data_IF_950756399245
#
_entry.id   IF_950756399245
#
_cell.length_a   1.000
_cell.length_b   1.000
_cell.length_c   1.000
_cell.angle_alpha   90.00
_cell.angle_beta   90.00
_cell.angle_gamma   90.00
#
_symmetry.space_group_name_H-M   'P 1'
#
loop_
_entity.id
_entity.type
_entity.pdbx_description
1 polymer ?
#
# COMPACT_ATOMS: atom_id res chain seq x y z
N UNK A 1 -32.85 144.00 -42.90
CA UNK A 1 -33.60 142.37 -42.71
C UNK A 1 -32.98 141.42 -42.87
N UNK A 2 -31.98 141.36 -44.06
CA UNK A 2 -31.09 140.00 -44.28
C UNK A 2 -30.30 140.09 -43.29
N UNK A 3 -29.61 140.59 -42.16
CA UNK A 3 -28.47 140.04 -41.18
C UNK A 3 -29.44 139.36 -40.15
N UNK A 4 -30.75 139.59 -39.98
CA UNK A 4 -31.15 138.70 -38.97
C UNK A 4 -31.56 137.15 -39.46
N UNK A 5 -32.18 137.53 -41.28
CA UNK A 5 -32.13 136.13 -41.24
C UNK A 5 -31.38 135.18 -41.48
N UNK A 6 -29.97 135.53 -41.92
CA UNK A 6 -28.39 134.88 -42.09
C UNK A 6 -28.17 134.56 -40.59
N UNK A 7 -28.62 135.24 -39.76
CA UNK A 7 -28.44 134.78 -38.36
C UNK A 7 -29.14 133.85 -37.58
N UNK A 8 -30.29 133.71 -37.74
CA UNK A 8 -31.31 132.61 -37.76
C UNK A 8 -30.85 131.25 -38.34
N UNK A 9 -30.61 131.55 -39.88
CA UNK A 9 -30.00 130.02 -40.47
C UNK A 9 -29.15 129.44 -39.97
N UNK A 10 -27.50 130.87 -39.21
CA UNK A 10 -26.41 129.80 -38.89
C UNK A 10 -26.79 129.45 -37.28
N UNK A 11 -27.79 130.25 -36.57
CA UNK A 11 -28.69 129.05 -35.52
C UNK A 11 -28.90 127.96 -35.68
N UNK A 12 -30.10 128.08 -36.30
CA UNK A 12 -30.06 126.92 -36.95
C UNK A 12 -29.59 125.83 -36.93
N UNK A 13 -28.73 125.99 -37.76
CA UNK A 13 -27.45 125.18 -38.59
C UNK A 13 -26.21 124.81 -37.59
N UNK A 14 -26.56 125.49 -36.29
CA UNK A 14 -25.68 125.34 -34.91
C UNK A 14 -26.46 124.02 -33.95
N UNK A 15 -27.92 124.74 -34.11
CA UNK A 15 -28.82 123.68 -33.41
C UNK A 15 -28.46 122.70 -34.09
N UNK A 16 -28.81 122.51 -35.13
CA UNK A 16 -28.72 120.84 -36.20
C UNK A 16 -27.21 120.05 -35.64
N UNK A 17 -26.60 121.01 -35.93
CA UNK A 17 -25.15 120.52 -35.64
C UNK A 17 -24.79 120.11 -34.04
N UNK A 18 -25.59 120.62 -32.79
CA UNK A 18 -25.60 120.27 -31.58
C UNK A 18 -26.37 118.81 -31.41
N UNK A 19 -27.68 118.93 -32.62
CA UNK A 19 -28.74 118.21 -32.34
C UNK A 19 -27.64 116.35 -32.85
N UNK A 20 -26.98 116.54 -33.89
CA UNK A 20 -26.53 115.59 -34.48
C UNK A 20 -25.34 115.12 -34.06
N UNK A 21 -24.50 115.89 -32.88
CA UNK A 21 -23.10 115.76 -32.11
C UNK A 21 -24.01 115.00 -30.62
N UNK A 22 -25.12 115.37 -30.45
CA UNK A 22 -25.59 114.63 -28.68
C UNK A 22 -25.82 113.14 -29.82
N UNK A 23 -26.25 113.30 -30.73
CA UNK A 23 -27.28 111.88 -31.19
C UNK A 23 -25.31 111.13 -31.42
N UNK A 24 -24.67 111.25 -32.29
CA UNK A 24 -23.47 110.54 -32.41
C UNK A 24 -22.86 110.39 -30.87
N UNK A 25 -22.58 111.33 -30.15
CA UNK A 25 -22.45 110.92 -28.77
C UNK A 25 -22.97 110.31 -27.34
N UNK A 26 -24.22 110.14 -27.94
CA UNK A 26 -25.47 108.67 -27.70
C UNK A 26 -24.73 107.61 -28.28
N UNK A 27 -24.77 107.38 -29.23
CA UNK A 27 -24.42 106.45 -30.29
C UNK A 27 -22.48 105.75 -30.02
N UNK A 28 -22.11 106.68 -29.78
CA UNK A 28 -21.09 106.56 -29.12
C UNK A 28 -20.71 105.58 -27.46
N UNK A 29 -21.73 105.89 -26.89
CA UNK A 29 -21.66 105.36 -25.61
C UNK A 29 -22.51 104.39 -25.63
N UNK A 30 -23.58 104.19 -26.37
CA UNK A 30 -24.30 103.19 -26.75
C UNK A 30 -23.70 101.97 -27.30
N UNK A 31 -22.54 102.32 -28.15
CA UNK A 31 -21.49 101.23 -28.72
C UNK A 31 -20.14 101.40 -27.71
N UNK A 32 -19.62 102.18 -26.93
CA UNK A 32 -19.12 101.82 -25.84
C UNK A 32 -19.28 100.45 -24.98
N UNK A 33 -20.82 100.80 -24.42
CA UNK A 33 -21.58 100.13 -23.03
C UNK A 33 -21.71 98.43 -24.19
N UNK A 34 -22.12 98.30 -25.04
CA UNK A 34 -22.46 97.26 -26.27
C UNK A 34 -20.77 96.32 -26.52
N UNK A 35 -19.36 97.28 -26.56
CA UNK A 35 -18.12 96.47 -26.22
C UNK A 35 -17.40 95.81 -25.15
N UNK A 36 -18.17 96.97 -23.88
CA UNK A 36 -17.66 96.35 -22.54
C UNK A 36 -19.02 95.26 -22.13
N UNK A 37 -20.09 95.29 -22.40
CA UNK A 37 -20.75 94.08 -22.32
C UNK A 37 -20.29 92.56 -23.16
N UNK A 38 -19.78 93.42 -24.43
CA UNK A 38 -19.28 92.02 -25.45
C UNK A 38 -17.90 91.59 -24.59
N UNK A 39 -17.30 92.20 -24.33
CA UNK A 39 -15.69 92.12 -23.92
C UNK A 39 -15.84 91.18 -22.09
N UNK A 40 -17.04 91.55 -21.51
CA UNK A 40 -16.71 90.87 -20.52
C UNK A 40 -17.73 89.41 -20.75
N UNK A 41 -18.31 89.08 -21.61
CA UNK A 41 -19.19 88.31 -21.69
C UNK A 41 -17.99 87.35 -22.40
N UNK A 42 -17.21 87.86 -23.27
CA UNK A 42 -15.81 87.06 -23.91
C UNK A 42 -15.14 86.57 -22.79
N UNK A 43 -14.61 86.96 -21.91
CA UNK A 43 -13.80 87.12 -20.65
C UNK A 43 -14.66 85.92 -19.31
N UNK A 44 -15.90 85.72 -19.48
CA UNK A 44 -16.48 84.97 -18.94
C UNK A 44 -16.57 83.72 -19.57
N UNK A 45 -17.03 83.93 -21.17
CA UNK A 45 -16.58 82.60 -22.16
C UNK A 45 -15.13 82.03 -21.75
N UNK A 46 -14.07 82.83 -21.77
CA UNK A 46 -12.93 82.17 -21.68
C UNK A 46 -12.52 81.14 -20.79
N UNK A 47 -13.17 81.95 -19.68
CA UNK A 47 -13.21 81.16 -18.20
C UNK A 47 -13.79 80.07 -18.20
N UNK A 48 -14.83 79.86 -18.44
CA UNK A 48 -15.74 78.68 -18.61
C UNK A 48 -14.79 77.75 -19.91
N UNK A 49 -14.41 77.97 -20.52
CA UNK A 49 -13.73 77.08 -21.46
C UNK A 49 -12.74 76.33 -20.95
N UNK A 50 -11.68 77.66 -20.49
CA UNK A 50 -10.61 76.76 -19.35
C UNK A 50 -11.24 75.79 -18.48
N UNK A 51 -11.86 76.36 -17.81
CA UNK A 51 -12.08 75.41 -16.73
C UNK A 51 -12.93 74.08 -17.50
N UNK A 52 -13.67 73.95 -18.22
CA UNK A 52 -13.83 72.66 -19.11
C UNK A 52 -12.98 72.01 -20.03
N UNK A 53 -11.79 72.86 -20.30
CA UNK A 53 -10.80 71.98 -21.02
C UNK A 53 -10.13 71.14 -19.56
N UNK A 54 -9.96 71.68 -18.61
CA UNK A 54 -9.01 71.45 -17.22
C UNK A 54 -9.82 70.65 -16.56
N UNK A 55 -11.15 69.87 -16.62
CA UNK A 55 -12.53 69.51 -16.87
C UNK A 55 -12.45 67.93 -17.62
N UNK A 56 -12.26 68.08 -18.58
CA UNK A 56 -12.02 67.12 -19.94
C UNK A 56 -10.66 66.51 -19.75
N UNK A 57 -9.40 67.20 -19.75
CA UNK A 57 -7.99 66.60 -19.02
C UNK A 57 -8.53 66.00 -18.00
N UNK A 58 -8.85 66.16 -16.79
CA UNK A 58 -8.89 65.47 -15.96
C UNK A 58 -9.64 64.36 -15.84
N UNK A 59 -10.34 63.96 -16.20
CA UNK A 59 -11.64 63.06 -16.95
C UNK A 59 -10.92 61.82 -17.96
N UNK A 60 -10.39 62.90 -18.71
CA UNK A 60 -9.87 61.87 -19.46
C UNK A 60 -8.11 60.72 -18.75
N UNK A 61 -7.60 61.92 -17.70
CA UNK A 61 -6.76 60.87 -17.07
C UNK A 61 -7.66 59.94 -16.27
N UNK A 62 -8.77 60.19 -15.45
CA UNK A 62 -9.56 59.42 -15.25
C UNK A 62 -9.76 57.73 -15.78
N UNK A 63 -10.02 57.98 -16.94
CA UNK A 63 -10.55 57.19 -17.93
C UNK A 63 -9.51 56.41 -18.47
N UNK A 64 -8.63 56.84 -18.76
CA UNK A 64 -6.82 56.27 -19.18
C UNK A 64 -7.03 55.65 -17.51
N UNK A 65 -6.81 55.71 -16.35
CA UNK A 65 -6.63 55.40 -15.03
C UNK A 65 -6.88 54.06 -15.16
N UNK A 66 -8.74 53.97 -14.92
CA UNK A 66 -9.73 53.50 -15.07
C UNK A 66 -9.34 52.09 -16.42
N UNK A 67 -8.84 52.32 -17.50
CA UNK A 67 -8.68 51.20 -18.54
C UNK A 67 -7.85 50.56 -18.11
N UNK A 68 -6.62 51.34 -17.46
CA UNK A 68 -5.32 50.20 -17.34
C UNK A 68 -5.75 49.34 -15.70
N UNK A 69 -6.78 49.63 -14.72
CA UNK A 69 -6.89 49.18 -13.80
C UNK A 69 -7.83 47.73 -14.09
N UNK A 70 -8.69 48.52 -14.95
CA UNK A 70 -9.29 47.12 -15.43
C UNK A 70 -9.40 46.25 -16.47
N UNK A 71 -7.91 46.57 -17.14
CA UNK A 71 -7.26 45.59 -17.85
C UNK A 71 -6.02 44.62 -16.85
N UNK A 72 -5.46 45.24 -15.91
CA UNK A 72 -5.01 44.59 -14.54
C UNK A 72 -5.72 43.57 -14.15
N UNK A 73 -7.40 44.23 -13.82
CA UNK A 73 -7.93 43.65 -13.27
C UNK A 73 -8.55 42.32 -14.01
N UNK A 74 -8.49 42.35 -15.17
CA UNK A 74 -8.79 41.29 -16.08
C UNK A 74 -7.92 40.35 -16.07
N UNK A 75 -6.81 40.43 -16.38
CA UNK A 75 -5.59 39.46 -16.64
C UNK A 75 -5.47 38.92 -14.96
N UNK A 76 -5.56 39.40 -14.28
CA UNK A 76 -5.37 38.87 -12.71
C UNK A 76 -7.10 38.04 -12.47
N UNK A 77 -7.63 38.27 -13.29
CA UNK A 77 -9.10 37.51 -12.97
C UNK A 77 -9.18 36.27 -13.83
N UNK A 78 -7.97 36.21 -14.94
CA UNK A 78 -8.32 35.52 -15.59
C UNK A 78 -7.02 34.22 -15.30
N UNK A 79 -5.96 34.56 -14.70
CA UNK A 79 -5.18 33.66 -14.33
C UNK A 79 -5.50 33.06 -12.78
N UNK A 80 -6.46 34.00 -12.03
CA UNK A 80 -7.13 33.32 -11.02
C UNK A 80 -8.21 32.01 -11.23
N UNK A 81 -8.70 32.26 -12.34
CA UNK A 81 -9.50 31.43 -12.85
C UNK A 81 -8.87 29.94 -13.43
N UNK A 82 -7.63 30.23 -13.98
CA UNK A 82 -6.75 28.83 -14.68
C UNK A 82 -6.28 28.17 -13.40
N UNK A 83 -5.82 29.09 -12.29
CA UNK A 83 -5.20 28.40 -10.98
C UNK A 83 -6.61 27.62 -10.19
N UNK A 84 -7.71 28.04 -10.17
CA UNK A 84 -8.71 27.70 -9.59
C UNK A 84 -9.24 26.33 -10.36
N UNK A 85 -9.17 26.24 -11.74
CA UNK A 85 -9.58 24.58 -12.28
C UNK A 85 -8.56 24.32 -11.86
N UNK A 86 -7.05 24.48 -11.91
CA UNK A 86 -6.10 23.45 -11.90
C UNK A 86 -5.91 22.99 -10.37
N UNK A 87 -6.18 23.85 -9.90
CA UNK A 87 -6.59 23.42 -8.29
C UNK A 87 -7.70 22.36 -8.12
N UNK A 88 -8.88 22.75 -9.08
CA UNK A 88 -10.01 21.54 -8.83
C UNK A 88 -9.85 20.30 -9.68
N UNK A 89 -8.67 20.59 -10.68
CA UNK A 89 -8.33 19.55 -11.29
C UNK A 89 -7.39 18.00 -10.49
N UNK A 90 -6.78 19.08 -9.90
CA UNK A 90 -5.52 18.58 -8.47
C UNK A 90 -5.99 17.76 -7.29
N UNK A 91 -7.74 18.40 -6.91
CA UNK A 91 -8.31 18.14 -6.10
C UNK A 91 -9.18 16.40 -5.94
N UNK A 92 -9.61 16.25 -7.78
CA UNK A 92 -9.96 15.12 -8.22
C UNK A 92 -9.14 14.03 -8.00
N UNK A 93 -8.39 14.32 -8.91
CA UNK A 93 -7.03 13.28 -8.91
C UNK A 93 -6.93 12.71 -7.51
N UNK A 94 -6.00 13.41 -6.55
CA UNK A 94 -6.27 13.31 -5.07
C UNK A 94 -7.18 12.40 -4.66
N UNK A 95 -8.70 13.09 -4.80
CA UNK A 95 -9.59 12.14 -4.22
C UNK A 95 -9.44 10.68 -4.70
N UNK A 96 -9.74 10.49 -6.15
CA UNK A 96 -9.15 8.95 -6.54
C UNK A 96 -8.24 8.46 -6.56
N UNK A 97 -6.93 8.61 -6.20
CA UNK A 97 -5.92 8.19 -5.57
C UNK A 97 -6.46 7.86 -4.16
N UNK A 98 -6.75 8.77 -3.08
CA UNK A 98 -7.39 8.36 -1.95
C UNK A 98 -7.95 7.10 -2.36
N UNK A 99 -9.32 7.15 -3.04
CA UNK A 99 -10.28 5.75 -2.70
C UNK A 99 -9.99 4.56 -3.24
N UNK A 100 -8.90 4.59 -4.92
CA UNK A 100 -7.93 3.32 -5.33
C UNK A 100 -7.22 3.00 -3.93
N UNK A 101 -6.23 3.97 -3.24
CA UNK A 101 -5.47 3.43 -2.34
C UNK A 101 -6.52 2.91 -0.94
N UNK A 102 -7.60 3.45 -0.52
CA UNK A 102 -8.15 2.91 0.45
C UNK A 102 -9.56 1.77 -0.19
N UNK A 103 -9.63 1.11 -1.21
CA UNK A 103 -9.85 -0.04 -1.74
C UNK A 103 -8.23 -1.08 -2.22
N UNK A 104 -7.93 -0.80 -2.65
CA UNK A 104 -6.50 -1.86 -1.93
C UNK A 104 -6.22 -2.10 -0.95
N UNK A 105 -5.86 -1.09 0.46
CA UNK A 105 -5.81 -1.58 1.91
C UNK A 105 -6.39 -2.34 2.22
N UNK A 106 -8.28 -1.94 1.97
CA UNK A 106 -9.58 -3.21 1.84
C UNK A 106 -8.96 -4.78 1.61
N UNK A 107 -8.70 -4.80 0.26
CA UNK A 107 -8.03 -5.78 -0.41
C UNK A 107 -6.80 -6.58 0.58
N UNK A 108 -6.11 -5.68 0.77
CA UNK A 108 -4.67 -6.64 1.55
C UNK A 108 -4.45 -6.95 3.03
N UNK A 109 -6.21 -6.17 3.34
CA UNK A 109 -6.79 -6.47 5.19
C UNK A 109 -7.44 -7.64 5.19
N UNK A 110 -8.05 -8.03 3.74
CA UNK A 110 -9.14 -9.41 3.58
C UNK A 110 -7.84 -10.85 3.30
N UNK A 111 -7.41 -10.17 2.44
CA UNK A 111 -5.95 -10.85 2.67
C UNK A 111 -5.09 -11.41 3.74
N UNK A 112 -4.93 -10.46 4.51
CA UNK A 112 -4.31 -10.58 5.86
C UNK A 112 -4.85 -11.70 6.45
N UNK A 113 -6.19 -11.18 6.45
CA UNK A 113 -7.01 -12.21 7.50
C UNK A 113 -7.41 -13.31 6.86
N UNK A 114 -7.18 -13.62 5.69
CA UNK A 114 -7.79 -15.36 5.38
C UNK A 114 -6.31 -15.80 5.63
N UNK A 115 -5.06 -15.21 5.17
CA UNK A 115 -3.58 -15.88 5.83
C UNK A 115 -3.43 -16.01 7.11
N UNK A 116 -3.84 -15.10 7.90
CA UNK A 116 -3.83 -15.46 9.27
C UNK A 116 -4.96 -16.82 9.72
N UNK A 117 -5.79 -16.98 9.51
CA UNK A 117 -6.62 -17.90 9.22
C UNK A 117 -5.82 -18.80 8.46
N UNK A 118 -5.37 -19.22 7.38
CA UNK A 118 -4.85 -20.51 7.27
C UNK A 118 -3.42 -20.65 8.21
N UNK A 119 -2.89 -19.71 8.97
CA UNK A 119 -1.83 -20.07 9.49
C UNK A 119 -2.34 -20.39 10.94
N UNK A 120 -3.35 -20.10 11.58
CA UNK A 120 -3.47 -20.59 12.83
C UNK A 120 -4.62 -21.78 12.36
N UNK A 121 -5.17 -22.27 11.57
CA UNK A 121 -4.97 -24.03 11.30
C UNK A 121 -3.84 -24.74 10.93
N UNK A 122 -3.15 -24.40 10.55
CA UNK A 122 -1.69 -25.40 10.23
C UNK A 122 -1.16 -25.13 11.89
N UNK A 123 -0.96 -23.81 12.61
CA UNK A 123 -0.56 -23.80 14.09
C UNK A 123 -1.06 -25.11 14.89
N UNK A 124 -2.56 -24.84 14.75
CA UNK A 124 -3.78 -25.77 15.42
C UNK A 124 -3.29 -27.36 15.33
N UNK A 125 -3.11 -27.34 13.96
CA UNK A 125 -2.74 -29.03 13.14
C UNK A 125 -1.13 -29.59 13.70
N UNK A 126 -0.33 -28.49 13.49
CA UNK A 126 0.96 -28.52 13.96
C UNK A 126 0.93 -29.25 15.51
N UNK A 127 0.53 -28.37 16.40
CA UNK A 127 -0.10 -28.49 18.18
C UNK A 127 -0.34 -29.81 18.44
N UNK A 128 -1.83 -29.99 17.59
CA UNK A 128 -2.22 -31.18 17.85
C UNK A 128 -1.12 -32.00 17.42
N UNK A 129 -0.83 -32.35 16.14
CA UNK A 129 0.09 -33.66 15.56
C UNK A 129 1.41 -33.78 16.62
N UNK A 130 1.96 -32.16 16.92
CA UNK A 130 3.06 -32.96 18.28
C UNK A 130 2.89 -33.59 19.25
N UNK A 131 1.58 -33.37 20.05
CA UNK A 131 0.70 -33.26 21.19
C UNK A 131 0.49 -34.99 20.86
N UNK A 132 0.34 -35.09 20.00
CA UNK A 132 -0.03 -36.88 19.48
C UNK A 132 1.65 -37.60 19.98
N UNK A 133 2.52 -36.72 18.74
CA UNK A 133 3.65 -37.43 19.46
C UNK A 133 4.12 -37.62 20.50
N UNK A 134 3.86 -36.30 21.15
CA UNK A 134 4.45 -36.51 22.25
C UNK A 134 3.61 -37.55 23.16
N UNK A 135 2.37 -37.09 23.06
CA UNK A 135 1.90 -38.32 24.18
C UNK A 135 1.54 -40.00 24.04
N UNK A 136 2.80 -40.17 22.80
CA UNK A 136 3.10 -41.32 21.91
C UNK A 136 1.80 -41.99 21.80
N UNK A 137 0.61 -41.89 21.55
CA UNK A 137 -0.29 -42.29 21.32
C UNK A 137 -0.25 -43.14 20.25
N UNK A 138 -1.29 -44.65 20.41
CA UNK A 138 -0.62 -45.47 19.13
C UNK A 138 -0.03 -46.78 20.15
N UNK A 139 1.33 -46.15 20.88
CA UNK A 139 2.29 -46.90 21.78
C UNK A 139 1.79 -47.49 22.89
N UNK A 140 2.27 -48.84 23.21
CA UNK A 140 1.65 -49.92 24.62
C UNK A 140 2.43 -48.76 25.77
N UNK A 141 1.46 -49.04 26.92
CA UNK A 141 1.70 -48.27 28.02
C UNK A 141 3.46 -48.35 28.83
N UNK A 142 4.09 -49.69 28.32
CA UNK A 142 5.48 -50.34 28.61
C UNK A 142 6.11 -49.11 27.89
N UNK A 143 6.10 -48.86 26.45
CA UNK A 143 6.94 -47.95 25.74
C UNK A 143 6.83 -46.22 26.03
N UNK A 144 5.59 -46.01 26.15
CA UNK A 144 5.48 -44.51 27.04
C UNK A 144 5.70 -44.23 28.41
N UNK A 145 6.02 -45.57 29.17
CA UNK A 145 6.43 -45.05 30.53
C UNK A 145 7.95 -44.97 30.31
N UNK A 146 8.80 -45.79 29.67
CA UNK A 146 10.37 -46.00 29.45
C UNK A 146 10.65 -44.48 28.71
N UNK A 147 10.14 -43.90 27.55
CA UNK A 147 10.33 -43.16 27.10
C UNK A 147 10.05 -41.56 28.21
N UNK A 148 9.23 -41.43 29.33
CA UNK A 148 9.00 -40.59 29.88
C UNK A 148 10.25 -40.65 31.04
N UNK A 149 10.51 -41.72 31.16
CA UNK A 149 11.11 -41.74 32.73
C UNK A 149 12.90 -41.46 32.17
N UNK A 150 13.40 -40.57 33.56
CA UNK A 150 14.71 -39.87 33.22
C UNK A 150 16.12 -41.13 33.79
N UNK A 151 15.12 -42.35 34.28
CA UNK A 151 16.12 -42.55 34.85
C UNK A 151 16.97 -44.11 34.88
N UNK A 152 16.60 -44.40 33.48
CA UNK A 152 17.25 -45.25 32.25
C UNK A 152 17.56 -44.59 30.85
N UNK A 153 18.29 -45.10 30.18
CA UNK A 153 18.63 -44.60 28.52
C UNK A 153 17.86 -44.28 27.85
N UNK A 154 16.65 -43.33 28.26
CA UNK A 154 15.76 -42.82 27.75
C UNK A 154 15.82 -42.07 26.01
N UNK A 155 16.81 -41.94 25.95
CA UNK A 155 17.84 -41.25 24.62
C UNK A 155 17.30 -42.47 23.70
N UNK A 156 17.30 -43.51 23.96
CA UNK A 156 17.30 -45.29 22.85
C UNK A 156 16.45 -44.40 22.11
N UNK A 157 16.19 -44.67 21.29
CA UNK A 157 15.75 -44.33 19.98
C UNK A 157 14.74 -45.52 19.75
N UNK A 158 13.39 -45.65 19.36
CA UNK A 158 12.45 -46.88 18.75
C UNK A 158 12.57 -47.01 17.64
N UNK A 159 12.24 -48.31 17.26
CA UNK A 159 12.81 -48.89 15.55
C UNK A 159 12.23 -48.12 14.70
N UNK A 160 10.89 -47.30 15.37
CA UNK A 160 10.19 -46.55 13.90
C UNK A 160 10.88 -45.16 13.75
N UNK A 161 11.82 -44.82 14.78
CA UNK A 161 12.13 -43.46 14.97
C UNK A 161 13.29 -43.44 14.00
N UNK A 162 13.73 -44.98 13.63
CA UNK A 162 15.19 -44.65 12.98
C UNK A 162 14.99 -45.12 11.38
N UNK A 163 13.81 -45.62 10.95
CA UNK A 163 13.52 -46.32 9.85
C UNK A 163 12.76 -45.38 9.02
N UNK A 164 13.63 -44.65 8.33
CA UNK A 164 12.94 -43.62 7.28
C UNK A 164 12.67 -44.46 5.84
N UNK A 165 11.27 -44.69 5.27
CA UNK A 165 11.10 -45.18 4.28
C UNK A 165 10.00 -44.52 3.18
N UNK A 166 10.37 -44.43 1.60
CA UNK A 166 9.83 -43.78 0.76
C UNK A 166 8.03 -44.23 0.88
N UNK A 167 7.11 -43.27 0.27
CA UNK A 167 5.89 -43.06 0.95
C UNK A 167 5.44 -44.30 -0.21
N UNK A 168 5.72 -44.41 -1.20
CA UNK A 168 5.30 -45.24 -1.89
C UNK A 168 5.20 -46.80 -1.69
N UNK A 169 6.17 -47.05 -0.51
CA UNK A 169 6.38 -48.42 -0.27
C UNK A 169 6.19 -48.69 1.64
N UNK A 170 5.74 -47.59 1.56
CA UNK A 170 5.32 -47.58 3.42
C UNK A 170 4.83 -49.06 3.85
N UNK A 171 3.62 -49.02 3.43
CA UNK A 171 2.90 -50.23 3.76
C UNK A 171 3.26 -51.38 3.73
N UNK A 172 3.80 -51.88 2.70
CA UNK A 172 4.79 -53.08 2.37
C UNK A 172 5.46 -53.39 3.52
N UNK A 173 7.04 -52.42 3.91
CA UNK A 173 7.40 -52.24 5.02
C UNK A 173 6.82 -52.32 6.08
N UNK A 174 5.75 -51.46 6.12
CA UNK A 174 5.21 -51.37 7.88
C UNK A 174 4.01 -52.65 7.67
N UNK A 175 3.94 -53.61 7.29
CA UNK A 175 3.44 -55.04 7.36
C UNK A 175 4.54 -55.61 7.87
N UNK A 176 5.67 -55.73 7.76
CA UNK A 176 6.90 -56.70 7.83
C UNK A 176 7.59 -56.49 9.36
N UNK A 177 7.48 -55.26 9.85
CA UNK A 177 7.72 -54.25 10.96
C UNK A 177 6.77 -54.20 12.10
N UNK A 178 5.86 -54.51 11.62
CA UNK A 178 4.52 -54.24 12.35
C UNK A 178 4.83 -54.64 13.82
N UNK A 179 5.50 -56.21 13.94
CA UNK A 179 5.88 -56.63 15.55
C UNK A 179 7.08 -56.25 16.24
N UNK A 180 7.79 -55.42 15.27
CA UNK A 180 9.04 -54.98 15.61
C UNK A 180 9.03 -53.51 15.96
N UNK A 181 8.26 -52.85 15.15
CA UNK A 181 8.38 -51.49 15.37
C UNK A 181 8.05 -50.80 16.62
N UNK A 182 7.86 -51.65 17.59
CA UNK A 182 7.61 -50.90 19.26
C UNK A 182 9.17 -50.83 19.85
N UNK A 183 10.16 -51.81 19.34
CA UNK A 183 11.22 -52.86 20.33
C UNK A 183 11.93 -51.44 20.17
N UNK A 184 12.89 -51.48 21.70
CA UNK A 184 14.10 -50.34 22.04
C UNK A 184 15.23 -50.68 21.31
N UNK A 185 15.52 -49.87 20.32
CA UNK A 185 16.97 -50.06 20.34
C UNK A 185 18.32 -49.97 21.27
N UNK A 186 18.81 -50.53 21.87
CA UNK A 186 20.36 -50.14 23.33
C UNK A 186 21.30 -50.88 22.64
N UNK A 187 22.26 -49.84 23.29
CA UNK A 187 23.59 -50.57 22.83
C UNK A 187 23.97 -51.80 23.39
N UNK A 188 23.80 -51.59 24.77
CA UNK A 188 24.32 -52.75 25.88
C UNK A 188 23.42 -53.84 26.42
N UNK A 189 23.62 -55.02 27.01
CA UNK A 189 22.78 -55.86 27.38
C UNK A 189 22.84 -54.84 29.04
N UNK A 190 23.15 -54.47 29.57
CA UNK A 190 23.14 -53.59 31.02
C UNK A 190 22.15 -52.63 30.94
N UNK A 191 21.87 -51.69 29.58
CA UNK A 191 20.67 -50.81 29.52
C UNK A 191 19.44 -51.21 29.48
N UNK A 192 19.40 -52.76 28.91
CA UNK A 192 18.32 -53.03 28.32
C UNK A 192 17.36 -53.99 29.82
N UNK A 193 18.53 -54.52 30.82
CA UNK A 193 18.18 -54.76 32.28
C UNK A 193 17.85 -53.95 33.03
N UNK A 194 18.20 -52.59 33.20
CA UNK A 194 17.86 -51.53 33.77
C UNK A 194 16.77 -51.08 33.36
N UNK A 195 16.20 -51.03 32.15
CA UNK A 195 14.86 -50.71 31.71
C UNK A 195 13.28 -51.89 32.21
N UNK A 196 14.10 -53.16 32.26
CA UNK A 196 13.43 -54.23 32.57
C UNK A 196 13.22 -54.11 34.10
N UNK A 197 13.77 -53.91 34.81
CA UNK A 197 13.82 -53.62 36.18
C UNK A 197 13.02 -52.78 36.72
N UNK A 198 13.05 -51.18 35.46
CA UNK A 198 12.43 -50.37 35.51
C UNK A 198 11.24 -50.57 35.64
N UNK A 199 10.89 -51.48 34.37
CA UNK A 199 9.22 -51.70 34.20
C UNK A 199 8.60 -52.68 35.07
N UNK A 200 9.20 -53.50 35.82
CA UNK A 200 9.06 -54.51 36.28
C UNK A 200 8.66 -53.79 38.19
N UNK A 201 9.20 -53.18 38.62
CA UNK A 201 9.25 -52.12 39.37
C UNK A 201 7.83 -51.56 39.57
N UNK A 202 7.39 -50.82 39.00
CA UNK A 202 6.34 -49.79 38.46
C UNK A 202 5.40 -50.68 37.81
N UNK A 203 5.44 -52.31 37.59
CA UNK A 203 4.49 -52.88 36.95
C UNK A 203 3.60 -52.41 35.61
N UNK A 204 4.50 -51.98 34.25
CA UNK A 204 4.46 -51.38 33.69
C UNK A 204 3.92 -52.26 32.13
N UNK A 205 4.14 -53.25 32.65
CA UNK A 205 3.86 -54.40 31.41
C UNK A 205 5.37 -54.96 30.75
N UNK A 206 5.38 -55.42 29.32
CA UNK A 206 6.67 -56.17 28.73
C UNK A 206 6.56 -55.17 27.78
N UNK A 207 8.01 -55.01 27.72
CA UNK A 207 8.79 -53.79 26.32
C UNK A 207 10.37 -55.26 26.04
N UNK A 208 10.43 -55.17 24.05
CA UNK A 208 11.71 -55.87 24.15
C UNK A 208 12.55 -54.67 23.31
N UNK A 209 14.01 -55.39 23.19
CA UNK A 209 14.81 -54.49 23.21
C UNK A 209 16.12 -55.46 22.06
N UNK A 210 16.19 -54.59 21.22
CA UNK A 210 17.37 -54.58 20.16
C UNK A 210 18.92 -54.69 20.97
N UNK A 211 19.91 -55.05 20.80
CA UNK A 211 20.44 -55.60 21.51
C UNK A 211 21.88 -55.20 20.14
N UNK A 212 22.44 -54.30 20.00
CA UNK A 212 23.59 -54.09 18.95
C UNK A 212 25.18 -54.49 19.17
N UNK A 213 25.08 -54.83 20.27
CA UNK A 213 26.33 -55.54 20.18
C UNK A 213 26.01 -57.06 19.95
N UNK A 214 24.67 -57.71 20.42
CA UNK A 214 24.69 -59.13 20.23
C UNK A 214 24.60 -59.58 18.40
N UNK A 215 24.18 -58.55 17.19
CA UNK A 215 23.89 -58.27 15.98
C UNK A 215 25.00 -58.44 15.02
N UNK A 216 26.31 -59.52 15.59
CA UNK A 216 27.39 -59.25 15.07
C UNK A 216 27.40 -60.30 14.38
N UNK A 217 26.48 -61.44 14.18
CA UNK A 217 26.58 -62.31 13.18
C UNK A 217 25.32 -63.24 12.66
N UNK A 218 25.51 -63.15 11.23
CA UNK A 218 24.54 -63.00 10.36
C UNK A 218 24.71 -62.25 8.92
N UNK A 219 25.47 -62.02 7.89
CA UNK A 219 25.18 -61.49 6.33
C UNK A 219 25.21 -62.83 5.78
N UNK A 220 23.37 -63.03 5.93
CA UNK A 220 23.02 -63.81 4.94
C UNK A 220 22.73 -62.93 3.46
N UNK A 221 23.65 -63.76 2.43
CA UNK A 221 23.53 -63.21 1.33
C UNK A 221 22.38 -64.13 1.10
N UNK A 222 21.30 -63.78 0.56
CA UNK A 222 20.25 -64.47 -0.12
C UNK A 222 20.46 -64.06 -1.48
N UNK A 223 19.48 -64.97 -2.05
CA UNK A 223 19.70 -64.79 -4.24
C UNK A 223 18.19 -63.88 -4.00
N UNK A 224 18.26 -63.28 -4.90
CA UNK A 224 17.07 -62.07 -4.66
C UNK A 224 16.40 -62.69 -6.10
N UNK A 225 15.30 -62.82 -5.68
CA UNK A 225 13.98 -63.48 -6.70
C UNK A 225 14.35 -62.45 -8.00
N UNK A 226 14.14 -62.51 -9.24
CA UNK A 226 13.71 -62.06 -10.07
C UNK A 226 12.29 -60.92 -10.50
N UNK A 227 12.88 -59.96 -10.72
CA UNK A 227 11.61 -59.05 -10.32
C UNK A 227 10.76 -58.26 -9.04
N UNK A 228 11.37 -58.39 -8.22
CA UNK A 228 11.35 -57.74 -6.72
C UNK A 228 12.74 -56.90 -6.38
N UNK A 229 12.45 -55.72 -5.44
CA UNK A 229 13.04 -54.52 -5.09
C UNK A 229 13.53 -55.36 -3.64
N UNK A 230 14.78 -55.09 -2.88
CA UNK A 230 15.06 -55.50 -1.93
C UNK A 230 14.67 -54.15 -1.26
N UNK A 231 14.46 -54.50 0.38
CA UNK A 231 13.99 -53.18 0.76
C UNK A 231 14.92 -52.92 1.70
N UNK A 232 16.23 -53.14 1.58
CA UNK A 232 16.82 -52.54 2.11
C UNK A 232 17.43 -51.25 1.21
N UNK A 233 17.01 -51.43 0.15
CA UNK A 233 17.05 -50.46 -1.26
C UNK A 233 16.15 -49.41 -0.69
N UNK A 234 14.92 -49.09 -0.32
CA UNK A 234 14.19 -48.51 -0.28
C UNK A 234 14.11 -47.60 1.34
N UNK A 235 14.63 -47.98 2.07
CA UNK A 235 15.01 -47.48 3.70
C UNK A 235 16.09 -46.56 3.81
N UNK A 236 15.97 -45.70 4.44
CA UNK A 236 17.14 -44.44 4.67
C UNK A 236 16.91 -45.02 6.26
N UNK A 237 18.67 -45.16 6.70
CA UNK A 237 18.79 -45.91 8.29
C UNK A 237 20.05 -44.94 8.53
N UNK A 238 20.11 -44.49 9.56
CA UNK A 238 21.53 -43.92 9.94
C UNK A 238 22.71 -45.34 10.20
N UNK A 239 23.66 -44.87 10.04
CA UNK A 239 25.14 -45.85 9.81
C UNK A 239 25.50 -46.57 10.82
N UNK A 240 24.56 -46.34 12.31
CA UNK A 240 24.87 -47.19 13.66
C UNK A 240 23.75 -48.24 13.72
N UNK A 241 22.58 -48.05 13.33
CA UNK A 241 21.55 -49.01 13.18
C UNK A 241 21.47 -49.85 11.80
N UNK A 242 22.13 -49.39 10.86
CA UNK A 242 22.27 -50.16 9.40
C UNK A 242 22.52 -51.96 9.56
N UNK A 243 23.31 -52.28 10.22
CA UNK A 243 23.30 -54.05 11.05
C UNK A 243 22.04 -53.96 11.30
N UNK A 244 21.23 -53.56 12.14
CA UNK A 244 20.20 -53.70 12.75
C UNK A 244 18.69 -53.75 11.79
N UNK A 245 18.71 -52.96 10.75
CA UNK A 245 18.10 -53.08 9.70
C UNK A 245 18.57 -53.86 8.76
N UNK A 246 20.06 -54.58 8.53
CA UNK A 246 19.74 -55.60 7.08
C UNK A 246 19.40 -56.92 8.13
N UNK A 247 19.43 -57.24 9.64
CA UNK A 247 19.02 -58.55 9.92
C UNK A 247 16.96 -58.48 10.01
N UNK A 248 16.91 -57.51 9.88
CA UNK A 248 15.25 -57.08 9.97
C UNK A 248 14.66 -57.34 9.03
N UNK A 249 15.34 -56.55 7.70
CA UNK A 249 15.06 -56.37 6.33
C UNK A 249 16.30 -57.49 5.15
N UNK A 250 17.11 -57.80 5.21
CA UNK A 250 18.11 -58.09 4.66
C UNK A 250 17.99 -59.63 3.82
N UNK A 251 16.35 -60.11 4.01
CA UNK A 251 15.98 -61.60 3.77
C UNK A 251 14.26 -60.79 3.21
N UNK A 252 14.11 -59.27 3.06
CA UNK A 252 12.68 -58.95 2.74
C UNK A 252 12.83 -58.71 1.13
N UNK A 253 12.14 -58.86 0.48
CA UNK A 253 11.87 -58.50 -1.31
C UNK A 253 10.50 -58.26 -1.42
N UNK A 254 10.53 -56.78 -1.56
CA UNK A 254 9.18 -56.28 -2.14
C UNK A 254 8.94 -56.61 -3.86
N UNK A 255 8.11 -57.63 -4.06
CA UNK A 255 7.59 -57.50 -5.34
C UNK A 255 6.37 -56.79 -5.98
N UNK A 256 6.30 -56.05 -7.18
CA UNK A 256 5.28 -55.31 -7.79
C UNK A 256 4.25 -55.84 -8.00
N UNK A 257 4.44 -57.51 -8.86
CA UNK A 257 3.16 -58.93 -9.09
C UNK A 257 3.38 -59.68 -8.17
N UNK A 258 2.19 -60.57 -8.37
CA UNK A 258 1.98 -62.06 -7.74
C UNK A 258 2.69 -63.07 -8.07
N UNK A 259 3.13 -62.73 -9.60
CA UNK A 259 4.07 -63.58 -10.63
C UNK A 259 5.16 -63.67 -9.95
N UNK A 260 5.58 -62.84 -9.30
CA UNK A 260 7.41 -63.43 -8.69
C UNK A 260 7.01 -63.95 -7.30
N UNK A 261 5.77 -64.52 -6.81
CA UNK A 261 5.76 -65.38 -5.36
C UNK A 261 5.53 -66.75 -5.82
N UNK A 262 5.69 -67.05 -7.33
CA UNK A 262 5.85 -68.49 -7.87
C UNK A 262 7.30 -68.83 -8.26
N UNK A 263 8.50 -68.35 -7.94
CA UNK A 263 9.49 -68.13 -8.43
C UNK A 263 10.40 -68.58 -6.91
N UNK A 264 10.23 -68.03 -5.56
CA UNK A 264 10.32 -67.64 -4.51
C UNK A 264 10.72 -69.29 -4.28
#
# INVERSE_FOLDING_TARGET
EDKRRVFDEKRGAVDQLRGNYQLIQRNQFDAEKKVAVADTSIQNLQRAHAQQTEEQHNREAQLQQLSRELEEKEALLETRRIDLQQLQDQHERTKEQILEAQSQLEGLRNQLAEENRKLDAKRNEHDLLKSLIDSMEGYPESVKFLHKNPEWNHTAPILSDIIYVKEAYRAAVENVLEPYLNYYVVNNLQEGLQAIHLLDAHKKGKANFFLLDKLNENTHQTHQPEGTVAAMDVIEVDAQYRKLAEYLLGNVYIAETEAAIENS
#
